data_IF_506960960875
#
_entry.id   IF_506960960875
#
_cell.length_a   1.000
_cell.length_b   1.000
_cell.length_c   1.000
_cell.angle_alpha   90.00
_cell.angle_beta   90.00
_cell.angle_gamma   90.00
#
_symmetry.space_group_name_H-M   'P 1'
#
loop_
_entity.id
_entity.type
_entity.pdbx_description
1 polymer ?
#
# COMPACT_ATOMS: atom_id res chain seq x y z
N UNK A 1 2.67 -15.42 14.41
CA UNK A 1 3.14 -15.24 12.47
C UNK A 1 2.74 -13.45 12.36
N UNK A 2 4.20 -12.57 12.22
CA UNK A 2 4.43 -11.48 12.52
C UNK A 2 4.02 -10.93 10.68
N UNK A 3 3.04 -10.18 10.19
CA UNK A 3 3.17 -9.55 8.99
C UNK A 3 3.41 -7.80 9.48
N UNK A 4 4.69 -7.00 8.58
CA UNK A 4 4.96 -5.59 8.46
C UNK A 4 4.22 -5.42 7.27
N UNK A 5 3.80 -4.20 6.95
CA UNK A 5 3.39 -3.21 8.87
C UNK A 5 1.56 -3.60 9.26
N UNK A 6 1.79 -4.00 10.41
CA UNK A 6 0.99 -5.22 10.93
C UNK A 6 -0.83 -4.92 10.54
N UNK A 7 -1.31 -3.83 10.47
CA UNK A 7 -2.43 -3.84 10.04
C UNK A 7 -2.96 -4.69 8.66
N UNK A 8 -1.64 -4.79 7.63
CA UNK A 8 -1.99 -5.65 6.54
C UNK A 8 -2.82 -6.85 6.82
N UNK A 9 -2.28 -7.09 8.27
CA UNK A 9 -3.18 -8.80 8.40
C UNK A 9 -4.63 -8.21 8.59
N UNK A 10 -5.21 -7.06 8.51
CA UNK A 10 -6.84 -6.80 9.21
C UNK A 10 -7.66 -7.42 7.88
N UNK A 11 -7.26 -6.77 6.53
CA UNK A 11 -7.86 -7.44 5.41
C UNK A 11 -7.39 -8.80 5.09
N UNK A 12 -6.28 -9.49 5.49
CA UNK A 12 -5.85 -10.86 4.95
C UNK A 12 -6.58 -11.57 5.92
N UNK A 13 -7.32 -11.51 7.26
CA UNK A 13 -7.69 -11.66 8.14
C UNK A 13 -8.97 -12.29 7.99
N UNK A 14 -9.54 -10.59 7.84
CA UNK A 14 -10.97 -10.19 7.37
C UNK A 14 -11.58 -11.50 5.72
N UNK A 15 -10.57 -11.66 4.62
CA UNK A 15 -10.70 -12.45 3.77
C UNK A 15 -10.48 -13.93 4.03
N UNK A 16 -9.81 -14.59 5.39
CA UNK A 16 -10.22 -15.68 5.97
C UNK A 16 -11.41 -16.34 6.57
N UNK A 17 -12.50 -15.18 6.93
CA UNK A 17 -13.48 -15.08 7.72
C UNK A 17 -14.58 -16.15 7.17
N UNK A 18 -14.83 -17.13 6.03
CA UNK A 18 -15.08 -17.84 6.18
C UNK A 18 -14.52 -19.36 5.53
N UNK A 19 -13.41 -19.26 6.05
CA UNK A 19 -12.46 -20.51 5.60
C UNK A 19 -11.16 -19.77 4.21
N UNK A 20 -10.67 -20.53 4.41
CA UNK A 20 -9.38 -21.20 3.17
C UNK A 20 -10.03 -21.21 1.85
N UNK A 21 -11.16 -22.29 1.57
CA UNK A 21 -12.04 -22.64 0.23
C UNK A 21 -12.70 -21.33 -0.43
N UNK A 22 -12.79 -20.64 0.76
CA UNK A 22 -13.53 -19.17 0.40
C UNK A 22 -12.99 -17.55 0.31
N UNK A 23 -11.26 -17.42 0.43
CA UNK A 23 -10.64 -16.77 0.79
C UNK A 23 -10.33 -15.47 -0.80
N UNK A 24 -10.04 -16.28 -1.48
CA UNK A 24 -10.74 -15.72 -2.97
C UNK A 24 -11.73 -14.73 -2.97
N UNK A 25 -12.83 -15.46 -2.75
CA UNK A 25 -14.15 -14.52 -2.79
C UNK A 25 -14.53 -13.86 -1.90
N UNK A 26 -14.03 -13.66 -0.75
CA UNK A 26 -14.09 -12.85 0.77
C UNK A 26 -13.42 -11.70 0.31
N UNK A 27 -12.31 -11.31 -0.03
CA UNK A 27 -11.18 -10.84 -0.70
C UNK A 27 -11.87 -9.65 -1.72
N UNK A 28 -12.23 -10.02 -3.19
CA UNK A 28 -12.80 -9.48 -3.94
C UNK A 28 -14.25 -8.91 -3.35
N UNK A 29 -14.95 -9.42 -2.33
CA UNK A 29 -16.45 -8.69 -1.67
C UNK A 29 -16.05 -8.04 -0.75
N UNK A 30 -14.43 -7.95 0.06
CA UNK A 30 -14.35 -6.81 0.80
C UNK A 30 -13.41 -5.82 -0.14
N UNK A 31 -12.72 -6.11 -0.99
CA UNK A 31 -12.25 -5.50 -2.21
C UNK A 31 -13.80 -4.36 -2.54
N UNK A 32 -14.37 -5.27 -3.50
CA UNK A 32 -15.90 -4.65 -3.82
C UNK A 32 -16.30 -3.49 -3.04
N UNK A 33 -16.50 -3.70 -1.60
CA UNK A 33 -17.27 -2.98 -0.15
C UNK A 33 -16.52 -1.55 -0.64
N UNK A 34 -15.36 -2.00 -0.21
CA UNK A 34 -14.27 -0.84 0.17
C UNK A 34 -14.49 -0.07 -1.01
N UNK A 35 -14.23 -0.27 -2.19
CA UNK A 35 -14.09 0.69 -3.36
C UNK A 35 -15.29 1.33 -3.51
N UNK A 36 -16.59 0.31 -3.01
CA UNK A 36 -17.87 0.78 -3.08
C UNK A 36 -17.92 1.90 -2.05
N UNK A 37 -17.99 1.63 -0.94
CA UNK A 37 -17.98 3.05 -0.32
C UNK A 37 -16.79 4.32 -0.18
N UNK A 38 -15.54 3.85 -1.35
CA UNK A 38 -14.86 5.46 -1.75
C UNK A 38 -15.58 5.70 -3.45
N UNK A 39 -16.08 5.02 -3.49
CA UNK A 39 -17.03 5.69 -4.70
C UNK A 39 -17.83 6.45 -4.48
N UNK A 40 -18.65 6.16 -3.42
CA UNK A 40 -19.85 7.16 -2.72
C UNK A 40 -19.53 8.03 -2.21
N UNK A 41 -18.03 8.27 -1.31
CA UNK A 41 -17.39 9.73 -0.64
C UNK A 41 -16.54 10.41 -2.12
N UNK A 42 -16.74 9.76 -3.45
CA UNK A 42 -16.25 10.12 -4.10
C UNK A 42 -17.47 11.26 -5.25
N UNK A 43 -18.26 10.21 -5.10
CA UNK A 43 -19.48 11.14 -6.01
C UNK A 43 -20.80 11.62 -4.93
N UNK A 44 -21.12 11.50 -3.40
CA UNK A 44 -21.33 12.55 -2.58
C UNK A 44 -20.81 13.44 -2.13
N UNK A 45 -21.24 14.43 -2.07
CA UNK A 45 -22.68 15.10 -1.77
C UNK A 45 -22.96 16.20 -3.16
N UNK A 46 -22.62 16.02 -4.26
CA UNK A 46 -22.42 17.26 -5.22
C UNK A 46 -22.97 16.33 -6.80
N UNK A 47 -24.29 16.65 -7.38
CA UNK A 47 -24.66 16.28 -8.57
C UNK A 47 -24.21 17.13 -9.71
N UNK A 48 -22.81 17.42 -9.75
CA UNK A 48 -22.12 17.65 -10.09
C UNK A 48 -21.62 17.33 -11.89
N UNK A 49 -21.40 17.83 -12.44
CA UNK A 49 -21.09 16.31 -14.11
C UNK A 49 -19.50 16.10 -13.81
N UNK A 50 -18.93 16.85 -13.48
CA UNK A 50 -17.31 16.73 -12.93
C UNK A 50 -17.63 15.65 -12.13
N UNK A 51 -18.21 15.81 -11.04
CA UNK A 51 -18.05 14.34 -9.86
C UNK A 51 -18.36 13.15 -10.60
N UNK A 52 -19.31 13.11 -11.26
CA UNK A 52 -19.98 11.81 -12.10
C UNK A 52 -18.74 11.26 -12.91
N UNK A 53 -17.89 12.11 -13.84
CA UNK A 53 -16.66 12.15 -14.54
C UNK A 53 -15.64 11.49 -13.61
N UNK A 54 -15.00 12.29 -12.91
CA UNK A 54 -14.24 11.26 -11.76
C UNK A 54 -14.60 9.61 -11.24
N UNK A 55 -16.19 10.06 -10.88
CA UNK A 55 -16.33 8.28 -10.63
C UNK A 55 -15.93 7.30 -12.09
N UNK A 56 -16.84 7.92 -13.13
CA UNK A 56 -16.56 7.49 -14.30
C UNK A 56 -15.41 6.93 -15.02
N UNK A 57 -14.42 7.54 -14.71
CA UNK A 57 -13.09 7.65 -14.76
C UNK A 57 -12.38 6.52 -14.12
N UNK A 58 -12.31 6.61 -12.76
CA UNK A 58 -12.16 5.22 -11.88
C UNK A 58 -12.82 3.98 -12.32
N UNK A 59 -14.10 4.08 -12.28
CA UNK A 59 -14.15 2.20 -12.64
C UNK A 59 -14.13 1.74 -14.09
N UNK A 60 -14.19 2.83 -15.06
CA UNK A 60 -12.97 2.63 -16.11
C UNK A 60 -11.42 2.21 -16.04
N UNK A 61 -10.92 3.25 -15.21
CA UNK A 61 -9.67 3.00 -14.74
C UNK A 61 -9.19 1.43 -14.04
N UNK A 62 -9.67 1.19 -13.15
CA UNK A 62 -9.90 -0.32 -12.24
C UNK A 62 -10.59 -1.30 -13.15
N UNK A 63 -11.24 -1.21 -14.73
CA UNK A 63 -10.91 -2.08 -15.28
C UNK A 63 -10.07 -1.92 -16.52
N UNK A 64 -9.11 -1.09 -16.73
CA UNK A 64 -8.13 -1.20 -17.59
C UNK A 64 -7.08 -1.91 -17.01
N UNK A 65 -6.92 -1.66 -15.32
CA UNK A 65 -5.95 -2.48 -14.34
C UNK A 65 -6.44 -4.10 -14.31
N UNK A 66 -7.04 -4.83 -14.94
CA UNK A 66 -7.91 -5.73 -14.73
C UNK A 66 -7.79 -6.57 -13.42
N UNK A 67 -7.28 -7.93 -13.67
CA UNK A 67 -7.05 -8.70 -11.99
C UNK A 67 -6.37 -7.80 -10.96
N UNK A 68 -5.21 -7.22 -11.27
CA UNK A 68 -4.30 -6.59 -10.33
C UNK A 68 -4.53 -5.84 -9.67
N UNK A 69 -6.07 -4.99 -10.37
CA UNK A 69 -6.75 -3.73 -9.57
C UNK A 69 -7.36 -4.43 -8.19
N UNK A 70 -8.09 -5.64 -8.04
CA UNK A 70 -8.48 -6.16 -6.60
C UNK A 70 -7.59 -7.58 -6.16
N UNK A 71 -6.33 -7.94 -6.76
CA UNK A 71 -6.06 -9.08 -6.41
C UNK A 71 -4.56 -8.83 -5.22
N UNK A 72 -4.55 -6.93 -4.91
CA UNK A 72 -3.14 -6.61 -4.37
C UNK A 72 -3.94 -6.02 -3.46
N UNK A 73 -3.11 -6.13 -2.30
CA UNK A 73 -3.09 -5.35 -0.85
C UNK A 73 -3.22 -3.73 -1.89
N UNK A 74 -3.08 -3.26 -2.22
CA UNK A 74 -3.49 -1.92 -2.75
C UNK A 74 -4.58 -1.61 -2.55
N UNK A 75 -5.14 -2.58 -3.40
CA UNK A 75 -6.82 -2.51 -3.71
C UNK A 75 -7.38 -1.84 -2.29
N UNK A 76 -7.00 -2.19 -1.16
CA UNK A 76 -7.79 -1.90 0.14
C UNK A 76 -6.81 -0.19 0.36
N UNK A 77 -5.38 -0.21 0.51
CA UNK A 77 -5.40 1.03 0.42
C UNK A 77 -5.58 2.64 -0.03
N UNK A 78 -5.51 2.28 -1.65
CA UNK A 78 -5.87 3.28 -2.43
C UNK A 78 -7.38 3.98 -2.14
N UNK A 79 -8.45 2.91 -1.78
CA UNK A 79 -9.84 3.83 -1.32
C UNK A 79 -10.00 5.08 -0.14
N UNK A 80 -9.03 3.73 1.06
CA UNK A 80 -8.40 4.81 2.19
C UNK A 80 -7.91 5.76 2.14
N UNK A 81 -6.96 6.04 1.00
CA UNK A 81 -6.13 7.26 0.66
C UNK A 81 -6.83 8.18 -0.39
N UNK A 82 -7.92 7.98 -1.12
CA UNK A 82 -8.98 8.77 -1.44
C UNK A 82 -9.75 9.20 -0.83
N UNK A 83 -10.79 8.58 0.42
CA UNK A 83 -11.48 9.09 1.08
C UNK A 83 -10.27 10.16 2.77
N UNK A 84 -9.15 9.84 2.60
CA UNK A 84 -8.61 10.48 3.59
C UNK A 84 -8.09 11.75 2.47
N UNK A 85 -8.13 12.10 1.55
CA UNK A 85 -7.79 13.15 0.86
C UNK A 85 -8.68 13.90 0.46
N UNK A 86 -9.96 13.46 0.17
CA UNK A 86 -11.14 14.11 -0.10
C UNK A 86 -11.91 14.70 1.48
N UNK A 87 -11.23 14.45 3.08
CA UNK A 87 -11.23 14.52 4.01
C UNK A 87 -10.77 15.65 4.66
N UNK A 88 -9.06 15.48 3.84
CA UNK A 88 -8.38 16.58 4.35
C UNK A 88 -8.42 18.14 4.82
N UNK A 89 -9.30 19.04 3.64
CA UNK A 89 -9.75 20.35 3.57
C UNK A 89 -11.02 20.38 4.89
N UNK A 90 -11.44 19.59 5.09
CA UNK A 90 -12.97 19.46 5.56
C UNK A 90 -12.98 19.19 7.25
N UNK A 91 -11.96 17.70 7.62
CA UNK A 91 -11.78 17.09 8.80
C UNK A 91 -10.09 16.70 8.35
N UNK A 92 -9.62 17.37 9.03
CA UNK A 92 -8.06 17.18 8.54
C UNK A 92 -7.47 15.61 9.87
N UNK A 93 -8.38 15.67 10.84
CA UNK A 93 -7.93 14.90 11.83
C UNK A 93 -8.52 13.46 11.65
N UNK A 94 -9.67 13.59 10.94
CA UNK A 94 -10.14 11.91 10.15
C UNK A 94 -9.45 11.89 9.28
N UNK A 95 -9.03 12.79 8.40
CA UNK A 95 -8.03 12.32 7.03
C UNK A 95 -6.34 11.80 7.46
N UNK A 96 -6.18 12.44 8.70
CA UNK A 96 -4.78 12.02 9.14
C UNK A 96 -5.06 10.33 9.78
N UNK A 97 -5.70 10.28 10.56
CA UNK A 97 -6.51 8.88 10.89
C UNK A 97 -6.15 7.98 9.81
N UNK A 98 -7.05 8.48 8.78
CA UNK A 98 -7.61 7.14 7.67
C UNK A 98 -6.05 6.82 6.77
N UNK A 99 -5.71 8.78 6.74
CA UNK A 99 -3.98 8.07 6.13
C UNK A 99 -2.92 7.08 6.62
N UNK A 100 -3.15 7.29 7.90
CA UNK A 100 -2.16 6.72 8.98
C UNK A 100 -2.56 5.36 8.96
N UNK A 101 -3.58 4.59 9.14
CA UNK A 101 -4.32 3.55 8.84
C UNK A 101 -3.67 3.18 7.31
N UNK A 102 -3.69 3.44 6.10
CA UNK A 102 -3.62 3.44 5.12
C UNK A 102 -2.40 2.81 5.16
N UNK A 103 -1.48 3.84 5.85
CA UNK A 103 0.16 3.93 5.95
C UNK A 103 0.75 2.54 6.86
N UNK A 104 -0.34 2.17 7.54
CA UNK A 104 0.40 1.14 8.71
C UNK A 104 -0.51 -0.19 7.93
N UNK A 105 -1.61 -0.08 6.78
CA UNK A 105 -1.26 -1.48 5.61
C UNK A 105 -0.54 -1.42 4.69
N UNK A 106 -0.37 -0.69 4.21
CA UNK A 106 1.21 -0.02 3.07
C UNK A 106 1.49 0.97 3.34
N UNK A 107 2.63 1.35 2.85
CA UNK A 107 4.11 2.75 3.35
C UNK A 107 3.89 3.80 2.42
N UNK A 108 3.34 3.14 1.18
CA UNK A 108 3.42 4.24 0.07
C UNK A 108 2.50 5.61 0.39
N UNK A 109 1.47 5.58 1.09
CA UNK A 109 0.35 6.92 1.80
C UNK A 109 1.22 7.61 2.69
N UNK A 110 1.80 7.48 3.43
CA UNK A 110 3.18 7.94 4.22
C UNK A 110 3.53 9.48 3.30
N UNK A 111 3.79 8.94 1.93
CA UNK A 111 4.04 10.21 0.78
C UNK A 111 2.62 11.17 0.77
N UNK A 112 1.49 11.02 0.96
CA UNK A 112 0.37 11.77 1.09
C UNK A 112 0.33 12.47 2.21
N UNK A 113 0.46 11.97 3.75
CA UNK A 113 1.02 12.51 4.69
C UNK A 113 2.13 13.77 4.85
N UNK A 114 3.21 13.54 4.03
CA UNK A 114 4.14 14.48 4.10
C UNK A 114 3.65 15.64 3.14
N UNK A 115 3.47 15.24 1.77
CA UNK A 115 2.05 15.84 0.87
C UNK A 115 1.85 17.12 1.69
N UNK A 116 0.61 16.45 2.65
CA UNK A 116 -0.04 17.44 3.26
C UNK A 116 0.26 18.08 4.46
N UNK A 117 1.37 18.01 5.07
CA UNK A 117 1.88 18.65 6.06
C UNK A 117 3.05 19.58 5.71
N UNK A 118 3.43 19.54 4.33
CA UNK A 118 3.83 20.58 3.32
C UNK A 118 3.15 21.74 3.04
N UNK A 119 2.16 21.00 1.97
CA UNK A 119 1.15 21.87 1.55
C UNK A 119 -0.15 22.86 2.35
N UNK A 120 -0.27 22.13 3.55
CA UNK A 120 -1.49 22.33 4.39
C UNK A 120 -0.86 23.71 5.69
N UNK A 121 -2.02 24.40 5.93
CA UNK A 121 -1.97 25.25 7.27
C UNK A 121 -2.10 24.34 8.49
N UNK A 122 -2.98 23.31 8.48
CA UNK A 122 -3.64 22.68 9.52
C UNK A 122 -2.26 21.27 9.74
N UNK A 123 -0.46 21.59 9.27
CA UNK A 123 0.05 20.47 9.57
C UNK A 123 0.37 20.21 11.07
N UNK A 124 0.64 21.01 12.16
CA UNK A 124 0.12 20.44 13.17
C UNK A 124 -0.90 19.48 13.75
N UNK A 125 -2.50 19.38 13.32
CA UNK A 125 -3.33 18.14 13.63
C UNK A 125 -3.15 17.37 12.33
N UNK A 126 -2.38 17.12 11.57
CA UNK A 126 -2.30 16.17 10.14
C UNK A 126 -1.12 15.68 11.36
N UNK A 127 0.17 16.08 11.59
CA UNK A 127 1.36 15.11 12.00
C UNK A 127 1.01 14.42 13.67
N UNK A 128 0.11 15.20 14.46
CA UNK A 128 -0.27 14.66 15.60
C UNK A 128 -1.37 13.82 15.49
N UNK A 129 -2.44 14.10 14.52
CA UNK A 129 -3.41 13.03 14.26
C UNK A 129 -2.01 11.39 13.53
N UNK A 130 -1.18 11.58 12.96
CA UNK A 130 -0.47 10.69 12.69
C UNK A 130 0.76 9.93 13.75
N UNK A 131 0.88 11.09 14.63
CA UNK A 131 2.18 10.48 15.36
C UNK A 131 1.30 9.73 16.25
N UNK A 132 0.02 9.93 16.81
CA UNK A 132 -1.02 9.22 17.95
C UNK A 132 -1.86 7.88 17.10
N UNK A 133 -2.43 8.14 15.83
CA UNK A 133 -2.31 7.05 15.20
C UNK A 133 -1.70 5.60 15.20
N UNK A 134 -0.22 6.03 14.94
CA UNK A 134 0.67 5.17 14.95
C UNK A 134 1.41 4.82 16.67
N UNK A 135 1.40 5.80 16.91
CA UNK A 135 1.76 5.04 18.45
C UNK A 135 0.63 4.25 18.57
N UNK A 136 -0.80 4.52 18.96
CA UNK A 136 -1.36 3.59 19.01
C UNK A 136 -1.39 2.14 17.86
N UNK A 137 -1.56 2.18 17.04
CA UNK A 137 -1.09 0.87 16.02
C UNK A 137 -0.01 0.25 16.66
N UNK A 138 1.28 1.22 16.94
CA UNK A 138 2.53 0.24 17.15
C UNK A 138 2.29 -0.53 18.80
N UNK A 139 1.54 0.27 19.70
CA UNK A 139 1.53 -0.22 21.00
C UNK A 139 0.27 -1.72 21.08
N UNK A 140 -0.83 -1.63 19.98
CA UNK A 140 -1.40 -2.84 19.71
C UNK A 140 -0.71 -4.01 19.47
N UNK A 141 0.31 -3.19 18.12
CA UNK A 141 1.38 -4.16 17.80
C UNK A 141 2.39 -4.84 18.39
N UNK A 142 2.55 -4.26 19.82
CA UNK A 142 3.88 -4.83 20.87
C UNK A 142 2.88 -6.04 21.84
N UNK A 143 1.64 -5.40 22.52
CA UNK A 143 0.70 -5.93 22.64
C UNK A 143 0.54 -7.30 22.34
N UNK A 144 0.51 -7.34 21.29
CA UNK A 144 0.47 -8.72 19.91
C UNK A 144 1.23 -9.43 20.22
N UNK A 145 2.31 -9.40 20.64
CA UNK A 145 3.81 -10.10 20.91
C UNK A 145 4.49 -9.63 19.51
N UNK A 146 4.26 -8.64 18.80
CA UNK A 146 5.06 -7.88 18.15
C UNK A 146 6.56 -7.68 18.24
N UNK A 147 6.74 -7.55 19.27
CA UNK A 147 8.31 -6.82 19.95
C UNK A 147 9.38 -6.63 18.73
N UNK A 148 10.00 -6.78 18.70
CA UNK A 148 11.53 -6.32 17.58
C UNK A 148 11.05 -6.38 15.99
N UNK A 149 9.56 -6.73 16.03
CA UNK A 149 9.50 -7.00 14.54
C UNK A 149 8.97 -6.33 13.63
N UNK A 150 8.10 -5.38 14.49
CA UNK A 150 8.07 -3.99 14.28
C UNK A 150 8.66 -2.70 13.76
N UNK A 151 9.88 -2.83 14.08
CA UNK A 151 10.86 -2.58 13.22
C UNK A 151 11.87 -3.25 12.20
N UNK A 152 11.20 -4.30 11.55
CA UNK A 152 11.80 -5.37 10.92
C UNK A 152 11.87 -4.78 9.44
N UNK A 153 11.00 -3.77 8.96
CA UNK A 153 11.32 -3.45 7.95
C UNK A 153 12.58 -2.62 7.60
N UNK A 154 13.60 -2.00 8.62
CA UNK A 154 14.64 -1.46 8.61
C UNK A 154 15.79 -2.43 8.19
N UNK A 155 15.46 -3.08 8.93
CA UNK A 155 16.66 -4.59 8.74
C UNK A 155 16.14 -5.36 7.48
N UNK A 156 15.03 -5.50 7.04
CA UNK A 156 14.63 -6.08 5.95
C UNK A 156 14.93 -5.36 4.44
N UNK A 157 15.55 -4.43 4.26
CA UNK A 157 16.39 -3.48 3.48
C UNK A 157 17.77 -4.15 3.14
N UNK A 158 18.28 -4.64 4.27
CA UNK A 158 19.95 -5.59 3.86
C UNK A 158 19.53 -6.76 3.25
N UNK A 159 20.80 -6.99 2.22
CA UNK A 159 21.04 -8.05 1.75
C UNK A 159 20.07 -8.68 0.79
N UNK A 160 19.02 -7.76 0.46
CA UNK A 160 17.99 -7.59 -0.84
C UNK A 160 19.15 -7.14 -2.08
N UNK A 161 18.59 -8.43 -3.19
CA UNK A 161 19.48 -8.13 -4.57
C UNK A 161 18.98 -6.68 -5.12
N UNK A 162 19.29 -6.64 -6.29
CA UNK A 162 18.67 -5.30 -7.58
C UNK A 162 17.26 -6.37 -7.58
N UNK A 163 16.12 -5.76 -7.70
CA UNK A 163 14.97 -6.25 -8.36
C UNK A 163 14.99 -5.85 -10.18
N UNK A 164 14.56 -6.79 -10.82
CA UNK A 164 14.48 -6.76 -12.39
C UNK A 164 14.03 -5.23 -12.84
N UNK A 165 13.11 -4.94 -12.03
CA UNK A 165 11.83 -4.29 -12.48
C UNK A 165 12.53 -2.13 -11.93
N UNK A 166 13.73 -2.86 -11.40
CA UNK A 166 14.78 -1.39 -10.87
C UNK A 166 15.42 -0.73 -12.18
N UNK A 167 15.08 0.59 -12.17
CA UNK A 167 15.92 1.31 -13.52
C UNK A 167 16.80 0.91 -13.78
N UNK A 168 17.80 1.15 -12.55
CA UNK A 168 19.51 0.77 -11.85
C UNK A 168 19.65 -0.39 -12.48
N UNK A 169 18.75 -1.58 -12.39
CA UNK A 169 18.89 -2.74 -12.96
C UNK A 169 18.98 -3.09 -14.61
N UNK A 170 18.79 -2.16 -15.27
CA UNK A 170 19.17 -2.28 -16.86
C UNK A 170 20.06 -2.39 -17.39
N UNK A 171 21.46 -2.19 -16.51
CA UNK A 171 22.97 -2.12 -16.60
C UNK A 171 22.95 -3.56 -16.35
N UNK A 172 22.32 -4.51 -15.76
CA UNK A 172 23.00 -5.41 -15.56
C UNK A 172 22.41 -6.90 -16.24
N UNK A 173 20.65 -6.01 -16.69
CA UNK A 173 19.33 -6.65 -17.47
C UNK A 173 20.01 -6.89 -18.80
N UNK A 174 21.07 -6.38 -19.34
CA UNK A 174 21.55 -6.38 -20.41
C UNK A 174 23.15 -7.22 -20.53
N UNK A 175 23.68 -6.98 -19.22
CA UNK A 175 24.97 -8.14 -19.00
C UNK A 175 23.92 -9.13 -19.01
N UNK A 176 23.05 -9.90 -18.41
CA UNK A 176 22.69 -10.87 -18.56
C UNK A 176 22.16 -11.88 -19.58
N UNK A 177 21.56 -10.75 -20.69
CA UNK A 177 21.20 -11.17 -21.56
C UNK A 177 22.32 -11.47 -22.86
N UNK A 178 23.55 -11.05 -22.70
CA UNK A 178 24.34 -10.55 -23.35
C UNK A 178 25.30 -11.72 -23.33
N UNK A 179 25.36 -12.35 -22.05
CA UNK A 179 26.44 -13.91 -21.98
C UNK A 179 27.70 -13.27 -22.08
N UNK A 180 28.29 -12.66 -22.12
CA UNK A 180 29.69 -12.35 -22.21
C UNK A 180 30.05 -11.31 -21.83
N UNK A 181 30.17 -10.66 -20.54
CA UNK A 181 31.16 -9.31 -19.97
C UNK A 181 31.20 -9.60 -18.60
N UNK A 182 29.94 -10.36 -17.95
CA UNK A 182 30.12 -9.42 -15.96
C UNK A 182 29.38 -10.63 -15.18
N UNK A 183 28.76 -11.45 -15.86
CA UNK A 183 28.28 -13.12 -15.24
C UNK A 183 26.85 -13.12 -14.50
N UNK A 184 26.30 -11.57 -14.75
CA UNK A 184 25.01 -10.77 -14.04
C UNK A 184 23.99 -12.25 -14.67
N UNK A 185 22.81 -12.95 -13.95
CA UNK A 185 22.21 -13.95 -14.07
C UNK A 185 20.71 -12.99 -12.64
N UNK A 186 19.56 -14.06 -13.86
CA UNK A 186 18.35 -13.20 -12.95
C UNK A 186 18.06 -14.60 -12.27
N UNK A 187 17.70 -14.58 -10.83
CA UNK A 187 16.92 -15.60 -10.16
C UNK A 187 15.66 -15.13 -9.46
N UNK A 188 14.57 -16.29 -9.10
CA UNK A 188 13.91 -15.55 -8.42
C UNK A 188 14.18 -15.72 -6.84
N UNK A 189 14.04 -14.88 -6.09
CA UNK A 189 14.12 -14.77 -4.20
C UNK A 189 12.80 -15.66 -3.96
N UNK A 190 12.45 -16.94 -2.97
CA UNK A 190 11.26 -17.44 -2.62
C UNK A 190 11.10 -16.54 -0.94
N UNK A 191 12.25 -15.96 -0.79
CA UNK A 191 11.98 -15.48 1.10
C UNK A 191 11.06 -14.26 0.48
N UNK A 192 11.28 -13.54 -0.29
CA UNK A 192 10.17 -11.93 -0.86
C UNK A 192 9.71 -12.04 -2.05
N UNK A 193 10.04 -13.09 -2.70
CA UNK A 193 8.99 -13.25 -4.00
C UNK A 193 8.99 -12.59 -5.37
N UNK A 194 10.18 -12.23 -5.25
CA UNK A 194 10.98 -11.17 -6.53
C UNK A 194 11.66 -11.87 -7.49
N UNK A 195 11.91 -11.41 -8.57
CA UNK A 195 13.19 -11.39 -9.30
C UNK A 195 14.19 -10.54 -9.21
N UNK A 196 15.18 -11.21 -9.19
CA UNK A 196 16.65 -10.14 -8.59
C UNK A 196 17.49 -10.53 -9.53
N UNK A 197 18.66 -9.64 -9.81
CA UNK A 197 20.16 -9.69 -10.06
C UNK A 197 21.05 -10.32 -9.37
N UNK A 198 21.96 -11.52 -9.80
CA UNK A 198 22.53 -11.57 -9.18
C UNK A 198 24.06 -11.81 -10.16
N UNK A 199 25.47 -11.18 -9.04
CA UNK A 199 26.69 -10.73 -10.69
C UNK A 199 27.53 -10.07 -9.87
N UNK A 200 28.70 -9.79 -10.49
CA UNK A 200 29.41 -8.61 -10.30
C UNK A 200 29.33 -6.95 -10.09
N UNK A 201 29.34 -6.60 -9.06
CA UNK A 201 28.60 -5.03 -8.29
C UNK A 201 27.13 -4.69 -8.45
N UNK A 202 26.86 -5.77 -8.43
CA UNK A 202 24.38 -5.81 -8.14
C UNK A 202 24.31 -6.68 -7.07
#
# INVERSE_FOLDING_TARGET
MWVYPILALVPMLAAYLFGPDFYASTWLSLVMIVDAVAFAFVVGFHRDARVIRVGWWWLGFLTLLGPVAVGRIDSITVPFAIMGMLLLATRPRVAAVLLTVATWIKVWPAALIAAAVVALRERRTIVLGALLTSAAIAAVGLLLGGGGNLLSFVTQQTGRGLQVEAPISTFWMWDAYSHRIGGASIYYDDAILTYQLHGSGV
#
